data_IF_185181761530
#
_entry.id   IF_185181761530
#
_cell.length_a   1.000
_cell.length_b   1.000
_cell.length_c   1.000
_cell.angle_alpha   90.00
_cell.angle_beta   90.00
_cell.angle_gamma   90.00
#
_symmetry.space_group_name_H-M   'P 1'
#
loop_
_entity.id
_entity.type
_entity.pdbx_description
1 polymer ?
#
# COMPACT_ATOMS: atom_id res chain seq x y z
N UNK A 1 17.30 -8.29 30.78
CA UNK A 1 17.06 -7.82 29.77
C UNK A 1 16.10 -7.89 28.50
N UNK A 2 14.81 -7.15 28.63
CA UNK A 2 13.67 -8.00 28.06
C UNK A 2 14.63 -7.69 26.05
N UNK A 3 14.19 -9.20 25.80
CA UNK A 3 14.66 -9.23 24.52
C UNK A 3 13.82 -8.71 23.94
N UNK A 4 14.18 -7.57 22.86
CA UNK A 4 13.13 -6.64 22.17
C UNK A 4 12.54 -7.93 20.31
N UNK A 5 11.42 -8.70 20.52
CA UNK A 5 11.28 -8.77 19.72
C UNK A 5 10.09 -7.96 18.41
N UNK A 6 11.36 -7.92 17.65
CA UNK A 6 10.61 -7.19 16.22
C UNK A 6 9.91 -8.03 15.52
N UNK A 7 10.68 -9.17 15.11
CA UNK A 7 10.71 -10.40 14.20
C UNK A 7 9.20 -10.53 13.79
N UNK A 8 8.61 -11.07 14.89
CA UNK A 8 7.06 -11.43 14.76
C UNK A 8 5.87 -9.95 14.37
N UNK A 9 5.95 -8.49 15.01
CA UNK A 9 5.40 -7.54 14.25
C UNK A 9 5.71 -7.08 12.73
N UNK A 10 7.32 -7.50 12.52
CA UNK A 10 7.85 -7.18 11.37
C UNK A 10 7.14 -8.44 10.37
N UNK A 11 7.09 -9.51 10.28
CA UNK A 11 6.55 -11.09 9.60
C UNK A 11 5.11 -10.52 9.64
N UNK A 12 4.17 -9.73 10.44
CA UNK A 12 2.45 -9.99 10.59
C UNK A 12 2.51 -8.77 9.35
N UNK A 13 2.94 -7.35 9.37
CA UNK A 13 3.04 -6.43 9.06
C UNK A 13 3.04 -6.58 7.13
N UNK A 14 4.27 -7.95 7.13
CA UNK A 14 4.25 -8.22 5.51
C UNK A 14 3.57 -9.53 5.41
N UNK A 15 2.49 -10.27 6.21
CA UNK A 15 1.53 -10.54 6.01
C UNK A 15 0.27 -9.72 5.84
N UNK A 16 -0.01 -9.14 6.45
CA UNK A 16 -0.80 -8.15 5.94
C UNK A 16 -0.80 -7.58 4.45
N UNK A 17 0.60 -6.66 4.87
CA UNK A 17 0.90 -5.60 3.20
C UNK A 17 0.30 -7.14 2.25
N UNK A 18 0.91 -8.58 2.03
CA UNK A 18 0.88 -9.54 1.29
C UNK A 18 -0.94 -9.39 0.44
N UNK A 19 -1.86 -9.76 1.57
CA UNK A 19 -3.03 -9.76 1.46
C UNK A 19 -3.80 -8.99 0.95
N UNK A 20 -3.35 -7.30 1.44
CA UNK A 20 -3.99 -5.84 0.60
C UNK A 20 -3.42 -6.13 -0.89
N UNK A 21 -2.30 -6.34 -1.38
CA UNK A 21 -1.84 -6.17 -2.81
C UNK A 21 -2.66 -7.07 -3.20
N UNK A 22 -2.48 -8.39 -3.26
CA UNK A 22 -3.62 -9.54 -3.75
C UNK A 22 -4.98 -9.17 -3.91
N UNK A 23 -5.84 -8.23 -2.46
CA UNK A 23 -6.98 -8.11 -2.15
C UNK A 23 -7.51 -7.02 -3.28
N UNK A 24 -6.25 -6.13 -3.73
CA UNK A 24 -6.95 -4.61 -4.47
C UNK A 24 -6.05 -5.01 -5.93
N UNK A 25 -5.73 -6.29 -6.05
CA UNK A 25 -5.38 -6.42 -7.55
C UNK A 25 -5.96 -5.91 -9.10
N UNK A 26 -7.28 -6.71 -8.32
CA UNK A 26 -8.21 -6.05 -9.16
C UNK A 26 -8.16 -4.98 -9.89
N UNK A 27 -8.31 -3.79 -8.57
CA UNK A 27 -8.46 -2.14 -9.01
C UNK A 27 -6.85 -1.65 -10.00
N UNK A 28 -5.96 -2.35 -10.29
CA UNK A 28 -5.49 -2.06 -11.08
C UNK A 28 -5.63 -2.36 -12.94
N UNK A 29 -6.42 -3.06 -12.66
CA UNK A 29 -6.80 -3.59 -14.42
C UNK A 29 -7.59 -2.42 -14.86
N UNK A 30 -7.66 -2.41 -16.28
CA UNK A 30 -8.62 -1.09 -16.74
C UNK A 30 -10.50 -1.34 -16.27
N UNK A 31 -10.92 -0.22 -16.34
CA UNK A 31 -12.50 -0.92 -16.39
C UNK A 31 -13.13 -1.11 -17.68
N UNK A 32 -13.99 -2.04 -17.85
CA UNK A 32 -14.44 -2.39 -18.62
C UNK A 32 -15.79 -1.47 -18.96
N UNK A 33 -15.75 -0.51 -20.32
CA UNK A 33 -16.88 0.21 -20.56
C UNK A 33 -18.26 -0.21 -20.70
N UNK A 34 -19.43 0.88 -19.91
CA UNK A 34 -20.72 0.31 -19.81
C UNK A 34 -20.91 1.14 -20.98
N UNK A 35 -22.41 0.20 -21.83
CA UNK A 35 -23.04 1.24 -22.58
C UNK A 35 -23.71 2.33 -22.66
N UNK A 36 -24.16 2.43 -21.21
CA UNK A 36 -25.06 3.54 -20.59
C UNK A 36 -23.50 4.60 -19.97
N UNK A 37 -24.13 5.92 -20.88
CA UNK A 37 -22.50 6.87 -19.81
C UNK A 37 -23.37 7.60 -18.51
N UNK A 38 -23.89 7.26 -17.62
CA UNK A 38 -24.68 7.66 -16.28
C UNK A 38 -24.35 6.60 -16.02
N UNK A 39 -24.35 5.02 -16.30
CA UNK A 39 -23.75 3.88 -15.30
C UNK A 39 -22.22 3.80 -15.40
N UNK A 40 -21.69 4.27 -16.70
CA UNK A 40 -20.31 4.64 -16.95
C UNK A 40 -19.69 5.40 -15.74
N UNK A 41 -20.39 6.79 -15.34
CA UNK A 41 -20.22 7.85 -14.52
C UNK A 41 -20.36 7.14 -12.91
N UNK A 42 -21.24 6.83 -12.58
CA UNK A 42 -21.18 6.25 -11.19
C UNK A 42 -20.32 5.10 -10.69
N UNK A 43 -20.58 3.93 -11.94
CA UNK A 43 -18.89 3.64 -11.75
C UNK A 43 -17.70 3.60 -11.71
N UNK A 44 -17.36 5.20 -12.53
CA UNK A 44 -16.18 5.47 -12.49
C UNK A 44 -15.65 6.16 -11.30
N UNK A 45 -16.89 6.88 -10.74
CA UNK A 45 -16.85 7.56 -9.07
C UNK A 45 -16.43 6.67 -7.99
N UNK A 46 -17.36 5.43 -8.05
CA UNK A 46 -16.77 4.20 -7.14
C UNK A 46 -15.62 3.53 -7.23
N UNK A 47 -15.23 3.69 -8.50
CA UNK A 47 -13.79 3.38 -8.74
C UNK A 47 -12.42 4.00 -8.33
N UNK A 48 -12.60 5.40 -8.60
CA UNK A 48 -12.32 6.06 -7.75
C UNK A 48 -11.88 6.07 -6.13
N UNK A 49 -13.07 5.95 -5.72
CA UNK A 49 -13.34 5.79 -4.19
C UNK A 49 -12.22 4.76 -3.50
N UNK A 50 -12.73 3.83 -4.53
CA UNK A 50 -12.11 1.98 -3.82
C UNK A 50 -10.77 2.15 -4.12
N UNK A 51 -10.18 2.87 -5.27
CA UNK A 51 -8.75 2.82 -5.45
C UNK A 51 -7.68 4.08 -4.60
N UNK A 52 -8.79 4.74 -4.08
CA UNK A 52 -7.97 6.06 -3.27
C UNK A 52 -7.99 4.95 -1.78
N UNK A 53 -9.03 4.44 -1.63
CA UNK A 53 -9.20 3.08 -0.28
C UNK A 53 -7.99 2.68 0.01
N UNK A 54 -7.41 1.89 -1.34
CA UNK A 54 -6.96 0.83 -1.41
C UNK A 54 -5.02 1.55 -1.31
N UNK A 55 -5.06 3.06 -1.74
CA UNK A 55 -3.60 3.59 -1.63
C UNK A 55 -3.61 3.79 -0.52
N UNK A 56 -5.08 4.57 -0.03
CA UNK A 56 -4.50 4.50 2.27
C UNK A 56 -3.93 3.71 2.90
N UNK A 57 -4.81 2.57 2.49
CA UNK A 57 -4.50 1.35 3.37
C UNK A 57 -3.04 0.47 3.01
N UNK A 58 -2.67 0.19 1.84
CA UNK A 58 -1.41 -0.49 1.64
C UNK A 58 -0.33 0.97 2.12
N UNK A 59 -0.49 2.61 1.65
CA UNK A 59 0.96 2.97 2.70
C UNK A 59 0.57 3.18 4.00
N UNK A 60 -0.53 3.05 4.73
CA UNK A 60 -0.46 3.05 5.98
C UNK A 60 0.17 1.86 6.26
N UNK A 61 0.00 0.28 6.31
CA UNK A 61 0.75 -0.55 6.54
C UNK A 61 1.90 -0.46 5.84
N UNK A 62 2.24 -0.31 4.71
CA UNK A 62 3.52 0.24 4.05
C UNK A 62 4.70 0.73 5.18
N UNK A 63 4.27 2.28 6.03
CA UNK A 63 4.99 2.68 6.65
C UNK A 63 5.03 2.35 8.36
N UNK A 64 3.98 1.72 7.97
CA UNK A 64 4.15 0.96 9.92
C UNK A 64 5.56 0.13 9.38
N UNK A 65 5.01 -0.85 8.64
CA UNK A 65 6.46 -1.79 8.58
C UNK A 65 7.36 -1.20 8.55
N UNK A 66 7.92 -0.49 7.25
CA UNK A 66 9.07 0.65 7.52
C UNK A 66 9.79 1.34 8.81
N UNK A 67 8.77 1.75 9.58
CA UNK A 67 8.84 2.46 11.41
C UNK A 67 9.23 1.22 11.87
N UNK A 68 8.77 0.35 11.89
CA UNK A 68 9.52 -1.19 12.63
C UNK A 68 10.94 -1.30 12.75
N UNK A 69 11.13 -1.31 11.50
CA UNK A 69 12.25 -2.16 10.51
C UNK A 69 13.04 -0.85 10.69
N UNK A 70 12.78 0.84 10.59
CA UNK A 70 13.91 1.64 10.90
C UNK A 70 14.07 1.73 12.45
N UNK A 71 12.56 1.42 13.20
CA UNK A 71 13.12 1.28 14.95
C UNK A 71 13.92 0.15 15.43
N UNK A 72 14.24 -0.94 14.60
CA UNK A 72 14.96 -2.32 14.78
C UNK A 72 16.21 -1.48 14.40
N UNK A 73 16.96 -0.73 13.19
CA UNK A 73 18.04 -0.46 12.77
C UNK A 73 18.61 0.51 14.45
N UNK A 74 17.30 1.23 14.84
CA UNK A 74 18.27 2.06 15.73
C UNK A 74 18.11 2.07 16.63
N UNK A 75 17.70 0.53 16.86
CA UNK A 75 18.24 -0.31 18.57
C UNK A 75 19.41 -0.57 18.36
N UNK A 76 19.82 -1.22 16.59
CA UNK A 76 20.97 -1.98 16.84
C UNK A 76 21.95 -0.92 16.59
N UNK A 77 21.86 0.25 15.96
CA UNK A 77 23.04 1.78 16.20
C UNK A 77 23.01 1.81 17.92
N UNK A 78 22.05 2.36 18.25
CA UNK A 78 22.55 2.68 19.59
C UNK A 78 22.55 1.53 20.80
N UNK A 79 22.08 0.02 20.93
CA UNK A 79 23.21 -0.63 21.49
C UNK A 79 24.37 -0.31 21.24
N UNK A 80 25.08 0.02 23.10
CA UNK A 80 26.54 -0.60 23.39
C UNK A 80 26.60 -1.96 23.10
N UNK A 81 26.33 -2.96 23.41
CA UNK A 81 26.69 -4.56 24.46
C UNK A 81 26.80 -4.68 22.68
N UNK A 82 28.06 -5.76 22.57
CA UNK A 82 28.26 -6.23 21.11
C UNK A 82 27.45 -7.78 20.79
N UNK A 83 26.71 -8.20 22.11
CA UNK A 83 26.07 -9.71 22.43
C UNK A 83 24.70 -9.33 22.09
N UNK A 84 24.52 -7.84 22.42
CA UNK A 84 22.68 -7.82 22.02
C UNK A 84 22.71 -7.46 20.27
N UNK A 85 23.93 -6.38 19.60
CA UNK A 85 24.11 -5.80 18.62
C UNK A 85 24.09 -6.74 17.42
N UNK A 86 25.14 -8.14 17.81
CA UNK A 86 24.61 -9.17 17.20
C UNK A 86 23.40 -10.03 17.63
N UNK A 87 22.36 -9.78 18.39
CA UNK A 87 21.20 -10.95 18.77
C UNK A 87 20.05 -10.08 17.53
N UNK A 88 20.20 -8.64 17.21
CA UNK A 88 19.02 -7.69 16.56
C UNK A 88 19.81 -8.29 15.33
N UNK A 89 20.73 -8.20 14.44
CA UNK A 89 21.64 -8.50 13.74
C UNK A 89 20.90 -9.81 12.91
N UNK A 90 21.12 -10.69 13.85
CA UNK A 90 20.59 -12.21 13.29
C UNK A 90 18.83 -12.20 13.57
N UNK A 91 18.27 -11.32 14.20
CA UNK A 91 16.73 -11.76 14.36
C UNK A 91 15.97 -10.65 12.89
N UNK A 92 17.36 -9.53 12.24
CA UNK A 92 16.75 -8.64 10.98
C UNK A 92 16.74 -9.64 9.85
N UNK A 93 18.32 -10.49 10.03
CA UNK A 93 18.67 -11.35 8.86
C UNK A 93 17.28 -12.34 8.93
N UNK A 94 17.33 -13.03 9.97
CA UNK A 94 16.58 -14.49 10.48
C UNK A 94 15.12 -13.87 9.58
N UNK A 95 14.50 -12.50 9.89
CA UNK A 95 13.32 -12.01 9.74
C UNK A 95 12.77 -11.88 7.68
N UNK A 96 13.97 -11.14 7.27
CA UNK A 96 14.30 -10.49 6.07
C UNK A 96 13.90 -12.06 5.37
N UNK A 97 15.40 -13.18 5.87
CA UNK A 97 14.84 -14.79 4.61
C UNK A 97 13.35 -15.33 4.86
N UNK A 98 12.71 -15.49 6.30
CA UNK A 98 11.54 -15.81 6.31
C UNK A 98 10.36 -15.23 5.45
N UNK A 99 10.36 -13.74 5.64
CA UNK A 99 9.38 -13.15 5.22
C UNK A 99 9.36 -12.30 3.75
N UNK A 100 10.69 -11.84 3.27
CA UNK A 100 11.17 -11.08 2.53
C UNK A 100 10.70 -9.29 2.71
N UNK A 101 10.62 -9.07 3.59
CA UNK A 101 9.90 -7.57 3.49
C UNK A 101 10.26 -6.69 2.87
N UNK A 102 11.53 -6.77 1.96
CA UNK A 102 12.30 -5.59 1.19
C UNK A 102 11.25 -6.00 -0.10
N UNK A 103 11.12 -7.30 -0.61
CA UNK A 103 10.53 -7.71 -1.81
C UNK A 103 9.24 -7.15 -1.45
N UNK A 104 8.31 -7.54 -0.71
CA UNK A 104 6.80 -7.31 -0.50
C UNK A 104 6.97 -5.35 -0.55
N UNK A 105 7.89 -4.75 0.45
CA UNK A 105 7.48 -3.33 0.45
C UNK A 105 8.18 -2.49 -0.93
N UNK A 106 8.59 -3.54 -2.12
CA UNK A 106 8.84 -3.02 -3.42
C UNK A 106 7.40 -3.44 -4.43
N UNK A 107 6.96 -4.55 -3.97
CA UNK A 107 5.41 -5.02 -4.60
C UNK A 107 4.39 -4.12 -4.23
N UNK A 108 4.36 -3.43 -2.74
CA UNK A 108 3.99 -2.58 -2.64
C UNK A 108 3.60 -1.11 -3.08
N UNK A 109 4.89 -0.81 -3.62
CA UNK A 109 5.32 0.43 -4.11
C UNK A 109 4.71 0.59 -5.55
N UNK A 110 4.91 -0.44 -6.50
CA UNK A 110 4.30 -0.97 -7.30
C UNK A 110 2.90 -0.84 -7.77
N UNK A 111 2.78 -1.40 -6.82
CA UNK A 111 1.17 -1.68 -7.05
C UNK A 111 0.53 -0.09 -6.35
N UNK A 112 1.16 0.75 -5.60
CA UNK A 112 -0.21 2.18 -5.31
C UNK A 112 0.31 3.08 -6.60
N UNK A 113 2.00 2.65 -7.39
CA UNK A 113 2.21 3.64 -8.88
C UNK A 113 0.96 2.83 -9.52
N UNK A 114 1.02 1.32 -9.66
CA UNK A 114 -0.74 1.05 -10.58
C UNK A 114 -1.62 1.61 -10.68
N UNK A 115 -2.51 1.73 -9.10
CA UNK A 115 -3.32 2.34 -8.86
C UNK A 115 -3.41 3.61 -8.54
N UNK A 116 -2.56 4.43 -8.90
CA UNK A 116 -2.14 5.75 -9.00
C UNK A 116 -2.32 5.95 -10.58
N UNK A 117 -1.96 5.35 -11.02
CA UNK A 117 -2.13 5.64 -12.76
C UNK A 117 -3.50 5.29 -13.16
N UNK A 118 -4.68 4.19 -12.69
CA UNK A 118 -5.89 3.89 -12.67
C UNK A 118 -6.80 4.90 -12.36
N UNK A 119 -6.12 5.82 -10.90
CA UNK A 119 -7.24 6.78 -10.29
C UNK A 119 -6.57 8.28 -11.14
N UNK A 120 -5.94 8.52 -12.02
CA UNK A 120 -5.54 9.26 -12.87
C UNK A 120 -6.33 9.41 -13.84
N UNK A 121 -6.50 7.56 -14.75
CA UNK A 121 -6.87 7.40 -15.72
C UNK A 121 -9.11 7.74 -15.34
N UNK A 122 -9.54 7.54 -14.46
CA UNK A 122 -10.89 7.74 -13.78
C UNK A 122 -11.28 9.02 -13.59
N UNK A 123 -10.27 9.60 -12.94
CA UNK A 123 -10.35 11.04 -13.13
C UNK A 123 -10.83 11.54 -14.42
N UNK A 124 -10.37 11.29 -14.90
CA UNK A 124 -10.39 11.61 -16.70
C UNK A 124 -11.86 11.42 -17.52
N UNK A 125 -11.88 10.19 -16.64
CA UNK A 125 -13.29 9.90 -17.90
C UNK A 125 -14.22 10.32 -16.77
N UNK A 126 -14.17 10.63 -15.23
CA UNK A 126 -15.04 11.36 -14.95
C UNK A 126 -15.25 12.65 -15.20
N UNK A 127 -13.87 13.39 -15.62
CA UNK A 127 -14.40 14.54 -16.04
C UNK A 127 -15.28 15.19 -17.32
N UNK A 128 -14.58 13.47 -18.23
CA UNK A 128 -15.11 13.54 -19.50
C UNK A 128 -16.78 13.03 -19.27
N UNK A 129 -17.27 12.01 -18.95
CA UNK A 129 -18.51 11.77 -18.58
C UNK A 129 -19.63 12.98 -18.08
N UNK A 130 -18.83 13.56 -16.75
CA UNK A 130 -19.79 14.94 -16.46
C UNK A 130 -19.86 15.57 -17.25
N UNK A 131 -19.01 16.45 -18.15
CA UNK A 131 -19.29 17.34 -19.22
C UNK A 131 -20.31 16.46 -20.01
N UNK A 132 -20.12 15.47 -20.20
CA UNK A 132 -21.17 14.80 -21.41
C UNK A 132 -22.84 14.74 -20.95
N UNK A 133 -23.51 14.54 -19.77
CA UNK A 133 -24.22 14.18 -18.46
C UNK A 133 -24.62 15.95 -18.64
N UNK A 134 -23.62 16.81 -18.38
CA UNK A 134 -24.36 18.20 -17.60
C UNK A 134 -24.23 18.35 -16.23
N UNK A 135 -23.59 16.82 -15.90
CA UNK A 135 -23.28 17.15 -14.91
C UNK A 135 -21.93 18.00 -13.69
N UNK A 136 -22.28 18.75 -12.66
CA UNK A 136 -21.04 19.72 -11.77
C UNK A 136 -19.84 18.91 -11.38
N UNK A 137 -18.88 19.16 -12.25
CA UNK A 137 -17.85 18.26 -11.54
C UNK A 137 -17.52 18.98 -10.46
N UNK A 138 -17.22 17.91 -9.22
CA UNK A 138 -16.94 18.03 -7.73
C UNK A 138 -15.36 17.53 -7.75
N UNK A 139 -14.39 18.43 -7.71
CA UNK A 139 -13.04 17.45 -6.92
C UNK A 139 -12.96 16.78 -6.10
N UNK A 140 -13.31 15.89 -5.84
CA UNK A 140 -13.04 14.54 -4.72
C UNK A 140 -11.42 14.98 -4.41
N UNK A 141 -11.76 15.92 -3.21
CA UNK A 141 -10.30 16.26 -2.05
C UNK A 141 -9.20 15.36 -2.27
N UNK A 142 -7.91 15.71 -1.83
CA UNK A 142 -6.71 15.34 -1.65
C UNK A 142 -6.70 13.99 -0.57
#
# INVERSE_FOLDING_TARGET
MESILYGKPISNGVITLKSLIENFKEYTKPPQPAQDDEEQYEQTLQAIDFIKGSISQINSTKNELISLVEKMKSDYDTTKSKDDKKNILQELEKVEEEVKYIAVLNEATEMILMLNTRLTEAGSNERRLARKLGKVFQPQGP
#
